data_IF_706268421551
#
_entry.id   IF_706268421551
#
_cell.length_a   1.000
_cell.length_b   1.000
_cell.length_c   1.000
_cell.angle_alpha   90.00
_cell.angle_beta   90.00
_cell.angle_gamma   90.00
#
_symmetry.space_group_name_H-M   'P 1'
#
loop_
_entity.id
_entity.type
_entity.pdbx_description
1 polymer ?
#
# COMPACT_ATOMS: atom_id res chain seq x y z
N UNK A 1 -8.96 -4.41 23.58
CA UNK A 1 -7.77 -3.15 24.06
C UNK A 1 -6.61 -3.30 23.59
N UNK A 2 -5.91 -3.07 22.50
CA UNK A 2 -4.75 -3.63 22.03
C UNK A 2 -3.67 -3.18 23.17
N UNK A 3 -2.59 -4.03 23.04
CA UNK A 3 -1.72 -3.67 23.89
C UNK A 3 -0.57 -3.31 23.40
N UNK A 4 0.60 -2.05 23.95
CA UNK A 4 1.11 -1.16 23.73
C UNK A 4 1.81 -1.71 22.34
N UNK A 5 2.69 -2.55 22.42
CA UNK A 5 3.71 -3.63 21.58
C UNK A 5 2.61 -3.91 20.30
N UNK A 6 1.30 -4.00 20.38
CA UNK A 6 0.46 -4.41 18.80
C UNK A 6 0.19 -2.94 18.17
N UNK A 7 -0.05 -1.65 18.99
CA UNK A 7 -0.51 -0.52 18.80
C UNK A 7 1.10 0.45 18.42
N UNK A 8 1.91 -0.21 18.26
CA UNK A 8 3.76 0.06 17.83
C UNK A 8 3.81 -0.47 16.20
N UNK A 9 3.33 -2.09 16.03
CA UNK A 9 2.93 -2.59 14.83
C UNK A 9 2.19 -2.27 14.22
N UNK A 10 1.26 -1.48 14.75
CA UNK A 10 0.19 -1.32 13.66
C UNK A 10 0.49 0.41 13.20
N UNK A 11 1.31 0.89 13.79
CA UNK A 11 1.74 1.98 13.16
C UNK A 11 3.24 1.87 12.43
N UNK A 12 3.71 0.75 12.55
CA UNK A 12 5.04 0.63 11.89
C UNK A 12 4.49 -0.12 10.54
N UNK A 13 3.33 -1.04 10.77
CA UNK A 13 2.73 -1.71 8.97
C UNK A 13 2.01 -0.53 8.00
N UNK A 14 1.53 0.40 8.72
CA UNK A 14 1.06 1.94 7.94
C UNK A 14 2.17 2.50 7.28
N UNK A 15 2.89 2.88 7.98
CA UNK A 15 4.34 3.28 7.43
C UNK A 15 5.17 2.73 6.39
N UNK A 16 4.58 1.22 6.58
CA UNK A 16 5.44 0.16 5.21
C UNK A 16 4.30 0.59 4.29
N UNK A 17 3.21 0.40 4.34
CA UNK A 17 2.10 0.46 3.56
C UNK A 17 2.42 1.65 2.54
N UNK A 18 2.34 2.73 3.27
CA UNK A 18 2.69 3.98 2.96
C UNK A 18 3.83 4.16 1.74
N UNK A 19 5.31 3.73 2.15
CA UNK A 19 6.49 3.14 1.39
C UNK A 19 6.02 2.06 0.15
N UNK A 20 5.87 1.42 0.17
CA UNK A 20 5.06 0.99 -0.90
C UNK A 20 4.32 1.04 -1.61
N UNK A 21 3.06 1.89 -1.38
CA UNK A 21 2.47 2.58 -2.64
C UNK A 21 2.98 3.57 -2.92
N UNK A 22 4.06 4.31 -2.42
CA UNK A 22 4.95 5.11 -2.93
C UNK A 22 5.69 4.83 -4.16
N UNK A 23 6.50 3.35 -4.17
CA UNK A 23 6.87 2.98 -4.74
C UNK A 23 6.28 2.74 -6.25
N UNK A 24 4.66 2.34 -5.91
CA UNK A 24 3.89 1.78 -7.05
C UNK A 24 3.63 2.24 -7.66
N UNK A 25 3.08 4.01 -6.96
CA UNK A 25 2.66 4.89 -7.54
C UNK A 25 2.90 6.43 -7.19
N UNK A 26 3.96 6.07 -7.94
CA UNK A 26 5.29 7.87 -7.48
C UNK A 26 3.96 8.64 -7.80
N UNK A 27 4.59 9.85 -7.60
CA UNK A 27 4.27 11.34 -7.70
C UNK A 27 4.93 11.57 -9.16
N UNK A 28 4.24 12.45 -10.21
CA UNK A 28 4.80 12.60 -11.25
C UNK A 28 6.32 13.45 -10.74
N UNK A 29 6.45 14.03 -10.20
CA UNK A 29 7.63 14.74 -9.67
C UNK A 29 8.81 13.63 -9.46
N UNK A 30 7.94 12.53 -8.73
CA UNK A 30 9.10 11.22 -8.66
C UNK A 30 9.54 10.54 -9.53
N UNK A 31 8.33 10.47 -10.19
CA UNK A 31 8.17 9.53 -11.69
C UNK A 31 9.05 10.00 -13.16
N UNK A 32 9.35 10.83 -12.52
CA UNK A 32 10.03 12.14 -13.63
C UNK A 32 11.83 11.68 -13.53
N UNK A 33 11.50 11.29 -11.95
CA UNK A 33 13.26 11.14 -11.59
C UNK A 33 14.11 9.75 -11.84
N UNK A 34 12.97 8.86 -11.92
CA UNK A 34 12.97 7.42 -12.05
C UNK A 34 12.72 6.99 -13.37
N UNK A 35 12.30 7.70 -14.55
CA UNK A 35 12.68 7.35 -15.91
C UNK A 35 14.19 6.63 -16.60
N UNK A 36 14.08 5.26 -16.77
CA UNK A 36 14.56 4.99 -17.89
C UNK A 36 13.39 3.87 -18.68
N UNK A 37 12.94 3.53 -18.31
CA UNK A 37 11.93 2.29 -19.04
C UNK A 37 10.70 2.26 -18.66
N UNK A 38 9.48 2.97 -19.49
CA UNK A 38 8.32 2.85 -19.44
C UNK A 38 7.42 1.39 -19.69
N UNK A 39 7.02 0.39 -19.05
CA UNK A 39 5.80 -0.20 -19.29
C UNK A 39 4.10 0.31 -20.17
N UNK A 40 4.00 -0.27 -20.62
CA UNK A 40 2.23 0.81 -20.85
C UNK A 40 1.46 0.62 -19.82
N UNK A 41 0.86 1.97 -19.88
CA UNK A 41 -0.19 2.05 -18.35
C UNK A 41 -0.81 0.72 -18.25
N UNK A 42 -1.91 -0.31 -19.04
CA UNK A 42 -1.95 -1.33 -18.49
C UNK A 42 -1.52 -2.31 -18.08
N UNK A 43 -0.62 -2.36 -18.31
CA UNK A 43 0.83 -3.19 -17.06
C UNK A 43 1.38 -2.70 -16.38
N UNK A 44 1.08 -1.48 -15.51
CA UNK A 44 1.48 -1.23 -14.68
C UNK A 44 0.29 -1.11 -13.83
N UNK A 45 -1.12 -0.81 -14.03
CA UNK A 45 -2.12 -0.78 -13.74
C UNK A 45 -2.43 -2.57 -13.10
N UNK A 46 -2.30 -3.67 -13.52
CA UNK A 46 -2.45 -4.68 -13.62
C UNK A 46 -1.20 -5.55 -12.42
N UNK A 47 0.15 -4.75 -12.98
CA UNK A 47 1.31 -4.68 -11.77
C UNK A 47 0.58 -4.75 -10.30
N UNK A 48 -0.02 -3.22 -10.36
CA UNK A 48 -0.82 -2.32 -9.45
C UNK A 48 -1.43 -3.06 -8.24
N UNK A 49 -2.43 -3.55 -9.26
CA UNK A 49 -3.34 -4.35 -8.91
C UNK A 49 -2.92 -5.94 -8.26
N UNK A 50 -2.11 -6.49 -8.49
CA UNK A 50 -1.25 -7.49 -7.79
C UNK A 50 -0.61 -7.05 -6.65
N UNK A 51 -0.31 -6.14 -6.97
CA UNK A 51 0.70 -5.59 -5.50
C UNK A 51 -0.01 -5.20 -4.25
N UNK A 52 -0.49 -4.84 -4.31
CA UNK A 52 -1.56 -3.97 -3.14
C UNK A 52 -2.68 -5.37 -2.77
N UNK A 53 -2.84 -6.78 -3.62
CA UNK A 53 -3.56 -8.05 -2.89
C UNK A 53 -2.08 -8.69 -2.14
N UNK A 54 -1.10 -8.71 -2.89
CA UNK A 54 0.53 -9.01 -2.22
C UNK A 54 0.84 -8.50 -0.91
N UNK A 55 0.39 -7.62 -0.57
CA UNK A 55 0.34 -7.16 0.47
C UNK A 55 -0.34 -7.04 1.62
N UNK A 56 -1.92 -6.78 0.99
CA UNK A 56 -2.71 -7.02 2.00
C UNK A 56 -2.79 -8.71 2.93
N UNK A 57 -2.40 -9.64 1.75
CA UNK A 57 -2.18 -11.02 2.20
C UNK A 57 -1.27 -11.03 2.80
N UNK A 58 0.03 -10.43 2.96
CA UNK A 58 1.58 -10.81 3.99
C UNK A 58 0.90 -10.00 5.33
N UNK A 59 0.30 -8.85 5.36
CA UNK A 59 -0.46 -7.92 6.38
C UNK A 59 -1.41 -8.73 7.38
N UNK A 60 -2.40 -9.69 6.77
CA UNK A 60 -3.01 -10.13 7.42
C UNK A 60 -2.42 -11.71 7.84
N UNK A 61 -1.70 -12.26 6.92
CA UNK A 61 -0.52 -13.40 8.06
C UNK A 61 0.50 -12.97 9.33
N UNK A 62 0.66 -11.63 8.53
CA UNK A 62 1.24 -10.97 10.14
C UNK A 62 0.67 -10.62 11.23
N UNK A 63 -0.55 -10.01 10.94
CA UNK A 63 -1.73 -10.14 12.10
C UNK A 63 -2.00 -10.58 12.35
N UNK A 64 -2.28 -12.33 11.95
CA UNK A 64 -2.69 -13.51 12.60
C UNK A 64 -1.36 -13.83 13.33
N UNK A 65 0.22 -14.31 13.60
CA UNK A 65 0.72 -14.33 14.29
C UNK A 65 0.71 -13.67 15.85
N UNK A 66 0.84 -12.32 15.25
CA UNK A 66 0.16 -11.54 16.38
C UNK A 66 -0.99 -11.18 17.11
N UNK A 67 -1.60 -12.23 16.83
CA UNK A 67 -3.28 -12.32 17.02
C UNK A 67 -4.11 -10.98 17.00
N UNK A 68 -3.47 -10.29 16.29
CA UNK A 68 -4.50 -8.92 16.22
C UNK A 68 -5.37 -8.88 15.00
N UNK A 69 -6.29 -8.56 15.75
CA UNK A 69 -7.90 -9.12 14.49
C UNK A 69 -8.27 -8.06 13.42
N UNK A 70 -7.96 -8.46 12.39
CA UNK A 70 -8.41 -8.31 10.95
C UNK A 70 -8.84 -6.85 10.73
N UNK A 71 -9.68 -6.37 11.61
CA UNK A 71 -10.69 -4.79 11.48
C UNK A 71 -9.53 -3.96 11.80
N UNK A 72 -8.59 -4.21 12.49
CA UNK A 72 -7.24 -3.42 13.06
C UNK A 72 -5.93 -3.14 12.23
N UNK A 73 -5.56 -4.31 11.13
CA UNK A 73 -4.94 -4.19 9.60
C UNK A 73 -5.25 -3.01 9.13
N UNK A 74 -4.10 -2.07 8.81
CA UNK A 74 -4.45 -1.51 7.52
C UNK A 74 -5.22 -2.24 6.12
N UNK A 75 -5.77 -1.49 5.85
CA UNK A 75 -6.68 -1.63 4.50
C UNK A 75 -5.89 -1.52 2.96
N UNK A 76 -4.63 -2.03 2.87
CA UNK A 76 -4.09 -1.58 1.52
C UNK A 76 -4.69 -1.13 0.71
N UNK A 77 -5.79 -1.31 0.14
CA UNK A 77 -6.44 -0.92 -0.88
C UNK A 77 -7.17 0.32 -0.68
N UNK A 78 -7.43 0.04 0.42
CA UNK A 78 -7.57 2.11 0.82
C UNK A 78 -6.75 2.66 0.74
N UNK A 79 -5.61 2.24 1.26
CA UNK A 79 -4.08 3.60 1.22
C UNK A 79 -4.18 3.97 -0.15
N UNK A 80 -4.11 2.59 -1.18
CA UNK A 80 -3.89 3.01 -2.54
C UNK A 80 -4.93 3.71 -2.74
N UNK A 81 -6.16 3.69 -3.51
CA UNK A 81 -7.52 4.55 -3.67
C UNK A 81 -7.32 5.95 -2.88
N UNK A 82 -6.79 5.98 -1.63
CA UNK A 82 -6.45 6.98 -0.91
C UNK A 82 -5.52 7.57 -1.60
N UNK A 83 -4.36 7.26 -1.98
CA UNK A 83 -2.90 7.78 -2.28
C UNK A 83 -3.30 8.20 -4.18
N UNK A 84 -3.98 7.48 -4.92
CA UNK A 84 -4.43 8.01 -6.02
C UNK A 84 -5.39 9.05 -6.11
N UNK A 85 -6.28 9.37 -5.39
CA UNK A 85 -7.27 10.41 -4.87
C UNK A 85 -6.12 12.04 -5.13
N UNK A 86 -5.18 11.59 -3.93
CA UNK A 86 -4.24 12.73 -3.63
C UNK A 86 -3.77 13.15 -4.59
N UNK A 87 -3.18 12.16 -5.79
CA UNK A 87 -2.63 12.34 -7.08
C UNK A 87 -3.28 13.03 -8.08
N UNK A 88 -4.65 13.23 -8.29
CA UNK A 88 -5.83 13.42 -9.07
C UNK A 88 -5.70 12.14 -10.11
N UNK A 89 -5.43 10.97 -9.80
CA UNK A 89 -5.19 9.46 -10.54
C UNK A 89 -6.54 8.44 -10.47
N UNK A 90 -7.59 9.22 -9.93
CA UNK A 90 -8.88 8.64 -9.86
C UNK A 90 -9.17 8.13 -10.81
N UNK A 91 -9.54 6.55 -10.71
CA UNK A 91 -10.25 5.45 -11.66
C UNK A 91 -11.97 5.97 -11.94
N UNK A 92 -11.83 6.49 -12.78
CA UNK A 92 -13.27 6.32 -13.10
C UNK A 92 -13.53 4.99 -13.74
#
# INVERSE_FOLDING_TARGET
MHTYHQLKWLQEQQLWVDRELEKLEPSSTEAQKANQLSPTAAAMENIDFEGYIIFQVKLDSLAWDQKIPRAAVPNVKACWDARRCRLGKDTS
#
